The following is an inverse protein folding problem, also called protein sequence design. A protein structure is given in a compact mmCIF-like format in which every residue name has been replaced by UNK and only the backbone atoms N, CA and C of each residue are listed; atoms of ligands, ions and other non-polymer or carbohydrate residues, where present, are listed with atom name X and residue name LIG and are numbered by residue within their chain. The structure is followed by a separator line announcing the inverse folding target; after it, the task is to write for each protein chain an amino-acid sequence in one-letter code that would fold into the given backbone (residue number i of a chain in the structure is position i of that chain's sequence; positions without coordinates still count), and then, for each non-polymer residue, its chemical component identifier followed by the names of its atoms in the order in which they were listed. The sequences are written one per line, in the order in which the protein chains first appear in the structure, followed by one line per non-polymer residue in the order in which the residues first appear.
data_IF_087524078525
#
_entry.id   IF_087524078525
#
_cell.length_a   1.000
_cell.length_b   1.000
_cell.length_c   1.000
_cell.angle_alpha   90.00
_cell.angle_beta   90.00
_cell.angle_gamma   90.00
#
_symmetry.space_group_name_H-M   'P 1'
#
loop_
_entity.id
_entity.type
_entity.pdbx_description
1 polymer ?
#
# COMPACT_ATOMS: atom_id res chain seq x y z
N UNK A 1 31.19 7.82 13.46
CA UNK A 1 31.38 6.23 12.23
C UNK A 1 30.51 6.78 11.38
N UNK A 2 31.37 6.89 9.98
CA UNK A 2 30.53 7.12 8.36
C UNK A 2 30.68 5.96 8.23
N UNK A 3 28.61 5.91 7.89
CA UNK A 3 27.74 5.16 7.35
C UNK A 3 28.24 5.00 5.78
N UNK A 4 28.61 3.78 5.42
CA UNK A 4 29.49 3.72 4.24
C UNK A 4 28.04 3.95 3.26
N UNK A 5 28.10 4.45 1.74
CA UNK A 5 27.53 4.38 1.07
C UNK A 5 26.24 3.53 0.45
N UNK A 6 25.11 3.71 0.18
CA UNK A 6 24.51 2.55 0.00
C UNK A 6 24.09 2.67 -2.06
N UNK A 7 25.56 2.20 -2.34
CA UNK A 7 25.24 2.27 -3.83
C UNK A 7 25.45 0.89 -4.51
N UNK A 8 26.24 -0.34 -3.72
CA UNK A 8 26.88 -1.55 -4.35
C UNK A 8 25.84 -2.80 -3.97
N UNK A 9 25.37 -3.98 -5.16
CA UNK A 9 25.03 -4.83 -4.60
C UNK A 9 25.94 -5.94 -3.82
N UNK A 10 25.07 -6.02 -2.18
CA UNK A 10 26.60 -6.72 -1.22
C UNK A 10 25.39 -8.09 -1.12
N UNK A 11 26.70 -9.08 -1.84
CA UNK A 11 25.85 -10.29 -1.18
C UNK A 11 27.67 -11.01 0.28
N UNK A 12 26.53 -11.07 1.16
CA UNK A 12 27.26 -11.37 2.60
C UNK A 12 26.65 -12.67 3.19
N UNK A 13 27.69 -13.51 2.91
CA UNK A 13 27.67 -15.36 3.79
C UNK A 13 27.55 -14.19 5.15
N UNK A 14 26.77 -15.64 6.07
CA UNK A 14 26.50 -15.52 7.74
C UNK A 14 27.66 -16.47 8.14
N UNK A 15 28.43 -16.11 9.15
CA UNK A 15 29.84 -16.83 9.25
C UNK A 15 29.44 -18.16 10.20
N UNK A 16 27.73 -18.76 10.35
CA UNK A 16 27.23 -19.92 10.64
C UNK A 16 26.66 -20.50 9.57
N UNK A 17 27.22 -20.73 8.48
CA UNK A 17 27.17 -21.36 7.02
C UNK A 17 25.56 -21.13 6.75
N UNK A 18 24.69 -20.51 7.66
CA UNK A 18 22.82 -20.35 7.34
C UNK A 18 22.13 -20.01 6.39
N UNK A 19 23.22 -19.33 5.70
CA UNK A 19 22.60 -18.42 4.70
C UNK A 19 23.45 -17.01 4.29
N UNK A 20 22.69 -16.60 3.18
CA UNK A 20 23.59 -15.23 2.26
C UNK A 20 22.77 -13.98 2.47
N UNK A 21 22.78 -12.88 2.96
CA UNK A 21 22.56 -11.49 3.13
C UNK A 21 22.76 -11.33 2.02
N UNK A 22 21.63 -10.25 1.27
CA UNK A 22 21.63 -9.67 -0.43
C UNK A 22 21.16 -8.62 0.05
N UNK A 23 21.85 -7.44 -0.62
CA UNK A 23 21.26 -6.06 -0.46
C UNK A 23 21.39 -5.22 -2.14
N UNK A 24 20.55 -5.16 -2.84
CA UNK A 24 20.40 -4.51 -3.77
C UNK A 24 19.59 -3.10 -3.97
N UNK A 25 19.78 -2.27 -4.62
CA UNK A 25 19.08 -1.22 -5.33
C UNK A 25 17.44 -1.80 -5.56
N UNK A 26 16.58 -0.72 -5.46
CA UNK A 26 14.74 -1.68 -5.18
C UNK A 26 14.75 -1.42 -6.51
N UNK A 27 14.63 -2.65 -7.53
CA UNK A 27 14.34 -2.64 -8.92
C UNK A 27 12.95 -3.81 -8.63
N UNK A 28 11.82 -3.46 -9.50
CA UNK A 28 10.83 -4.31 -9.18
C UNK A 28 11.34 -6.01 -10.20
N UNK A 29 11.86 -5.27 -11.17
CA UNK A 29 12.12 -6.30 -12.22
C UNK A 29 12.53 -7.39 -11.53
N UNK A 30 13.67 -6.98 -11.12
CA UNK A 30 15.10 -7.47 -10.45
C UNK A 30 14.37 -8.35 -9.03
N UNK A 31 13.60 -8.04 -8.71
CA UNK A 31 13.05 -8.69 -6.89
C UNK A 31 11.99 -9.43 -7.62
N UNK A 32 11.31 -9.57 -8.31
CA UNK A 32 10.58 -10.45 -9.65
C UNK A 32 11.30 -11.81 -9.88
N UNK A 33 12.39 -11.57 -10.28
CA UNK A 33 13.12 -12.25 -10.88
C UNK A 33 13.89 -13.16 -10.18
N UNK A 34 14.72 -12.16 -8.87
CA UNK A 34 15.08 -12.97 -7.81
C UNK A 34 14.23 -13.45 -6.54
N UNK A 35 12.98 -13.27 -6.72
CA UNK A 35 11.82 -14.24 -5.85
C UNK A 35 11.34 -15.46 -6.48
N UNK A 36 11.83 -15.53 -8.26
CA UNK A 36 11.14 -16.75 -9.01
C UNK A 36 12.80 -17.37 -8.74
N UNK A 37 13.79 -16.80 -8.49
CA UNK A 37 15.14 -17.86 -8.52
C UNK A 37 15.19 -18.38 -7.65
N UNK A 38 14.73 -17.69 -6.22
CA UNK A 38 14.84 -17.53 -4.67
C UNK A 38 13.69 -18.16 -4.01
N UNK A 39 12.79 -18.69 -4.29
CA UNK A 39 11.44 -18.59 -3.59
C UNK A 39 11.17 -18.78 -1.93
N UNK A 40 12.58 -19.35 -1.78
CA UNK A 40 12.23 -19.43 -0.22
C UNK A 40 13.34 -18.18 1.01
N UNK A 41 13.60 -16.74 -0.38
CA UNK A 41 14.18 -15.78 0.33
C UNK A 41 13.26 -14.90 1.26
N UNK A 42 13.95 -14.31 2.48
CA UNK A 42 13.07 -13.80 3.17
C UNK A 42 13.45 -12.22 3.03
N UNK A 43 12.43 -11.31 3.10
CA UNK A 43 12.43 -9.94 3.47
C UNK A 43 12.81 -9.28 4.94
N UNK A 44 13.96 -9.02 5.43
CA UNK A 44 14.28 -8.01 6.62
C UNK A 44 13.84 -6.64 6.54
N UNK A 45 12.77 -6.22 7.00
CA UNK A 45 12.24 -4.83 6.63
C UNK A 45 13.22 -3.20 7.49
N UNK A 46 14.06 -3.83 8.75
CA UNK A 46 14.98 -2.98 9.51
C UNK A 46 16.38 -3.03 8.72
N UNK A 47 16.99 -4.06 8.18
CA UNK A 47 17.93 -4.01 6.79
C UNK A 47 18.00 -3.69 6.27
N UNK A 48 16.36 -3.66 5.73
CA UNK A 48 16.03 -3.66 3.95
C UNK A 48 16.95 -3.89 2.91
N UNK A 49 17.39 -5.49 3.74
CA UNK A 49 18.12 -6.54 2.74
C UNK A 49 17.07 -7.68 2.90
N UNK A 50 17.53 -8.91 1.85
CA UNK A 50 16.92 -9.84 1.81
C UNK A 50 18.11 -10.99 2.18
N UNK A 51 17.36 -12.17 2.96
CA UNK A 51 18.00 -13.18 3.65
C UNK A 51 17.45 -14.66 2.62
N UNK A 52 18.60 -15.62 2.02
CA UNK A 52 18.43 -16.48 0.80
C UNK A 52 19.26 -17.68 2.51
N UNK A 53 18.18 -18.53 2.61
CA UNK A 53 18.68 -19.97 3.53
C UNK A 53 19.50 -20.76 2.48
N UNK A 54 20.63 -21.46 3.43
CA UNK A 54 21.38 -22.46 2.89
C UNK A 54 23.10 -21.91 2.89
N UNK A 55 23.88 -23.44 2.78
CA UNK A 55 25.38 -22.86 2.93
C UNK A 55 26.39 -22.43 1.79
N UNK A 56 25.69 -22.36 0.36
CA UNK A 56 25.75 -22.46 -0.45
C UNK A 56 24.63 -21.19 -1.13
N UNK A 57 24.06 -20.06 -0.49
CA UNK A 57 23.46 -19.48 -0.88
C UNK A 57 24.46 -18.01 -1.22
N UNK A 58 25.28 -18.05 -0.69
CA UNK A 58 26.30 -17.03 -1.17
C UNK A 58 26.58 -16.92 -2.64
N UNK A 59 27.28 -18.20 -2.59
CA UNK A 59 27.71 -18.27 -4.38
C UNK A 59 26.71 -17.95 -5.48
N UNK A 60 25.38 -19.01 -5.30
CA UNK A 60 24.37 -19.02 -5.98
C UNK A 60 24.07 -17.82 -5.82
N UNK A 61 23.63 -16.71 -5.16
CA UNK A 61 23.48 -15.62 -5.69
C UNK A 61 24.19 -14.42 -6.02
N UNK A 62 25.50 -15.23 -6.05
CA UNK A 62 26.84 -13.91 -7.09
C UNK A 62 26.79 -14.76 -8.00
N UNK A 63 26.52 -15.87 -8.30
CA UNK A 63 26.40 -17.00 -9.89
C UNK A 63 25.09 -15.84 -10.59
N UNK A 64 24.18 -15.74 -9.65
CA UNK A 64 22.99 -15.05 -10.85
C UNK A 64 23.28 -14.18 -10.62
N UNK A 65 23.32 -13.04 -10.17
CA UNK A 65 23.63 -11.55 -9.88
C UNK A 65 25.07 -11.42 -11.26
N UNK A 66 25.79 -12.22 -11.00
CA UNK A 66 26.91 -11.86 -12.45
C UNK A 66 26.35 -12.79 -13.86
N UNK A 67 25.54 -13.17 -14.17
CA UNK A 67 24.68 -13.39 -15.11
C UNK A 67 23.73 -12.69 -15.45
N UNK A 68 22.92 -12.06 -14.45
CA UNK A 68 22.24 -11.41 -14.41
C UNK A 68 22.93 -9.75 -14.53
N UNK A 69 24.07 -9.29 -14.65
CA UNK A 69 24.81 -8.03 -15.10
C UNK A 69 25.79 -8.07 -15.79
N UNK A 70 26.23 -9.00 -16.70
CA UNK A 70 26.79 -9.45 -17.35
C UNK A 70 27.77 -8.04 -18.28
N UNK A 71 28.68 -8.40 -19.02
CA UNK A 71 29.06 -7.48 -20.07
C UNK A 71 27.89 -7.35 -20.98
N UNK A 72 27.09 -8.07 -21.58
CA UNK A 72 26.12 -7.63 -22.78
C UNK A 72 25.27 -6.63 -22.38
N UNK A 73 25.14 -6.19 -20.76
CA UNK A 73 24.27 -5.20 -20.24
C UNK A 73 25.31 -3.85 -20.32
N UNK A 74 26.70 -3.75 -20.69
CA UNK A 74 27.41 -2.67 -20.85
C UNK A 74 27.25 -1.68 -22.24
N UNK A 75 27.28 -2.85 -23.26
CA UNK A 75 26.55 -2.71 -24.55
C UNK A 75 25.63 -2.70 -24.88
N UNK A 76 24.71 -3.09 -24.12
CA UNK A 76 23.01 -2.26 -23.90
C UNK A 76 23.01 -1.26 -23.91
N UNK A 77 23.65 -0.97 -22.76
CA UNK A 77 24.17 0.78 -22.26
C UNK A 77 23.97 1.64 -23.48
N UNK A 78 25.58 1.05 -24.04
CA UNK A 78 26.15 2.22 -24.66
C UNK A 78 25.32 2.49 -26.11
N UNK A 79 24.48 1.28 -26.57
CA UNK A 79 23.41 1.11 -27.22
C UNK A 79 22.45 1.93 -27.15
N UNK A 80 21.67 1.81 -25.74
CA UNK A 80 20.91 2.83 -25.30
C UNK A 80 21.31 4.39 -25.59
N UNK A 81 22.69 4.56 -25.40
CA UNK A 81 22.89 6.34 -25.04
C UNK A 81 23.08 6.61 -26.35
N UNK A 82 23.43 6.20 -27.54
CA UNK A 82 23.48 6.40 -28.92
C UNK A 82 21.96 6.64 -29.62
N UNK A 83 21.11 5.73 -29.22
CA UNK A 83 19.48 5.80 -29.60
C UNK A 83 19.11 6.95 -29.20
N UNK A 84 19.54 7.52 -27.74
CA UNK A 84 19.24 8.42 -26.97
C UNK A 84 19.70 10.08 -27.36
N UNK A 85 20.96 9.55 -27.89
CA UNK A 85 21.81 10.95 -29.16
C UNK A 85 20.72 11.01 -29.92
N UNK A 86 20.47 9.83 -30.57
CA UNK A 86 20.03 9.70 -31.74
C UNK A 86 18.63 10.75 -31.66
N UNK A 87 17.43 10.51 -30.78
CA UNK A 87 16.74 10.48 -30.98
C UNK A 87 15.78 11.05 -29.26
N UNK A 88 16.22 12.20 -28.48
CA UNK A 88 15.33 11.90 -27.17
C UNK A 88 15.12 12.78 -26.70
N UNK A 89 14.32 12.12 -25.33
CA UNK A 89 12.79 12.30 -25.20
C UNK A 89 13.04 13.80 -24.27
N UNK A 90 12.57 14.25 -25.31
CA UNK A 90 12.14 16.26 -24.75
C UNK A 90 11.08 16.36 -23.50
N UNK A 91 11.38 16.71 -22.11
CA UNK A 91 10.49 16.61 -21.36
C UNK A 91 11.28 17.21 -19.75
N UNK A 92 10.53 18.36 -19.34
CA UNK A 92 11.18 18.61 -18.32
C UNK A 92 11.05 18.01 -17.05
N UNK A 93 11.28 16.85 -16.84
CA UNK A 93 10.63 15.95 -16.14
C UNK A 93 12.06 14.80 -16.01
N UNK A 94 12.74 14.93 -17.67
CA UNK A 94 13.68 14.00 -17.60
C UNK A 94 15.15 14.63 -17.70
N UNK A 95 16.11 14.41 -17.22
CA UNK A 95 17.37 14.89 -17.14
C UNK A 95 18.38 13.45 -17.26
N UNK A 96 19.47 13.62 -18.73
CA UNK A 96 19.91 12.66 -19.01
C UNK A 96 21.51 12.98 -18.68
N UNK A 97 22.25 12.12 -17.99
CA UNK A 97 23.13 11.90 -17.50
C UNK A 97 23.94 10.73 -17.52
N UNK A 98 24.77 9.82 -16.81
CA UNK A 98 25.11 8.92 -16.81
C UNK A 98 24.62 7.73 -16.97
N UNK A 99 23.45 7.99 -16.58
CA UNK A 99 21.57 7.32 -16.63
C UNK A 99 20.62 8.39 -16.66
N UNK A 100 19.67 7.55 -16.70
CA UNK A 100 18.39 8.87 -17.50
C UNK A 100 17.79 9.56 -16.04
N UNK A 101 17.99 10.42 -16.24
CA UNK A 101 17.27 10.46 -14.22
C UNK A 101 15.95 11.30 -14.44
N UNK A 102 14.43 10.61 -13.67
CA UNK A 102 13.66 11.14 -13.81
C UNK A 102 13.04 12.07 -12.30
N UNK A 103 12.53 12.93 -12.64
CA UNK A 103 12.26 14.18 -11.75
C UNK A 103 10.66 14.31 -12.14
N UNK A 104 9.14 13.64 -11.00
CA UNK A 104 8.60 13.95 -11.41
C UNK A 104 7.89 14.29 -9.64
N UNK A 105 7.20 14.97 -10.47
CA UNK A 105 5.81 15.52 -8.65
C UNK A 105 5.39 13.88 -8.05
N UNK A 106 5.16 13.57 -6.77
CA UNK A 106 4.60 12.41 -6.33
C UNK A 106 3.34 11.75 -6.92
N UNK A 107 3.13 10.94 -7.87
CA UNK A 107 1.87 10.81 -8.51
C UNK A 107 2.06 8.96 -7.88
N UNK A 108 0.86 8.35 -7.73
CA UNK A 108 1.43 6.65 -7.83
C UNK A 108 0.97 6.01 -9.06
N UNK A 109 0.52 6.56 -9.75
CA UNK A 109 0.30 5.99 -11.54
C UNK A 109 1.90 6.67 -11.88
N UNK A 110 2.19 7.82 -11.72
CA UNK A 110 3.88 7.63 -11.78
C UNK A 110 4.69 6.63 -11.69
N UNK A 111 4.71 6.76 -10.23
CA UNK A 111 5.35 5.23 -9.54
C UNK A 111 4.92 4.28 -9.87
N UNK A 112 3.75 3.12 -10.17
CA UNK A 112 3.50 2.31 -11.16
C UNK A 112 4.01 2.14 -12.89
N UNK A 113 4.04 3.43 -13.37
CA UNK A 113 4.58 2.98 -14.66
C UNK A 113 6.32 3.13 -14.41
N UNK A 114 6.57 3.92 -13.28
CA UNK A 114 8.18 4.03 -13.15
C UNK A 114 8.55 2.45 -12.86
N UNK A 115 7.78 2.15 -11.68
CA UNK A 115 8.31 0.65 -11.23
C UNK A 115 8.26 -0.50 -12.46
N UNK A 116 7.06 -0.43 -13.37
CA UNK A 116 7.17 -1.35 -14.62
C UNK A 116 8.46 -1.43 -15.67
N UNK A 117 9.22 -0.42 -15.33
CA UNK A 117 10.39 -0.35 -16.51
C UNK A 117 11.50 -1.03 -15.76
N UNK A 118 12.13 -2.03 -16.08
CA UNK A 118 12.89 -3.10 -16.04
C UNK A 118 14.36 -2.13 -15.59
N UNK A 119 14.88 -2.70 -14.43
CA UNK A 119 15.80 -1.95 -13.97
C UNK A 119 16.22 -0.43 -13.74
N UNK A 120 15.17 -0.36 -13.81
CA UNK A 120 14.25 1.39 -12.78
C UNK A 120 14.12 1.17 -11.15
N UNK A 121 15.46 2.24 -10.46
CA UNK A 121 15.54 1.94 -9.17
C UNK A 121 15.03 3.72 -8.76
N UNK A 122 14.83 3.41 -7.76
CA UNK A 122 14.22 4.83 -6.90
C UNK A 122 15.62 5.07 -5.96
N UNK A 123 16.19 6.38 -6.46
CA UNK A 123 17.33 7.23 -5.15
C UNK A 123 16.65 7.99 -4.50
N UNK A 124 16.92 7.20 -3.04
CA UNK A 124 16.59 8.32 -1.90
C UNK A 124 17.39 9.33 -1.70
N UNK A 125 18.48 9.69 -2.24
CA UNK A 125 19.54 10.78 -1.82
C UNK A 125 18.90 12.18 -2.84
N UNK A 126 18.87 11.53 -4.03
CA UNK A 126 18.53 12.46 -5.06
C UNK A 126 16.86 12.67 -5.19
N UNK A 127 16.09 11.73 -4.38
CA UNK A 127 14.99 11.65 -4.56
C UNK A 127 13.99 11.65 -5.72
N UNK A 128 14.64 10.80 -6.99
CA UNK A 128 14.56 10.66 -8.14
C UNK A 128 14.63 9.35 -8.60
N UNK A 129 14.05 8.83 -9.57
CA UNK A 129 14.24 7.65 -10.73
C UNK A 129 15.67 7.48 -11.62
N UNK A 130 16.40 6.70 -10.71
CA UNK A 130 17.85 6.32 -12.38
C UNK A 130 17.16 5.15 -12.86
N UNK A 131 17.22 5.41 -14.34
CA UNK A 131 16.65 4.71 -15.38
C UNK A 131 17.75 4.12 -15.86
N UNK A 132 18.57 2.94 -16.34
CA UNK A 132 19.57 2.92 -17.30
C UNK A 132 19.65 3.16 -18.78
N UNK A 133 20.26 3.43 -19.06
CA UNK A 133 20.32 3.76 -20.72
C UNK A 133 19.64 2.40 -21.37
N UNK A 134 19.97 0.84 -21.01
CA UNK A 134 19.35 -0.31 -21.88
C UNK A 134 17.79 -0.61 -21.89
N UNK A 135 16.85 0.54 -20.57
CA UNK A 135 15.94 0.57 -20.76
C UNK A 135 14.82 1.69 -21.37
N UNK A 136 15.71 2.29 -21.99
CA UNK A 136 15.34 4.04 -22.87
C UNK A 136 13.71 3.07 -23.66
N UNK A 137 13.91 2.51 -24.27
CA UNK A 137 12.63 2.04 -25.09
C UNK A 137 11.45 1.23 -24.25
N UNK A 138 11.64 0.86 -23.28
CA UNK A 138 10.36 0.56 -22.19
C UNK A 138 10.21 1.98 -21.70
N UNK A 139 11.22 2.94 -21.47
CA UNK A 139 11.04 4.36 -20.68
C UNK A 139 10.31 5.33 -21.57
N UNK A 140 10.45 4.99 -23.39
CA UNK A 140 9.75 5.81 -24.52
C UNK A 140 8.27 5.17 -24.12
N UNK A 141 8.03 4.10 -24.09
CA UNK A 141 6.81 3.61 -24.27
C UNK A 141 5.72 4.03 -23.22
N UNK A 142 6.47 4.00 -22.32
CA UNK A 142 5.80 4.97 -21.44
C UNK A 142 5.74 6.35 -20.30
N UNK A 143 6.53 6.62 -21.33
CA UNK A 143 6.77 8.11 -21.18
C UNK A 143 5.39 9.39 -21.40
N UNK A 144 4.83 9.23 -22.28
CA UNK A 144 3.23 10.03 -22.63
C UNK A 144 2.51 9.86 -21.15
N UNK A 145 2.40 8.22 -20.64
CA UNK A 145 1.45 8.03 -19.34
C UNK A 145 1.94 8.91 -18.16
N UNK A 146 3.70 8.94 -18.05
CA UNK A 146 4.13 9.03 -17.31
C UNK A 146 3.84 10.32 -17.08
N UNK A 147 4.00 11.71 -17.87
CA UNK A 147 4.53 13.21 -18.30
C UNK A 147 3.01 13.51 -18.00
N UNK A 148 1.86 12.36 -19.09
CA UNK A 148 0.39 13.34 -18.19
C UNK A 148 -0.24 13.22 -16.79
N UNK A 149 0.29 12.20 -16.37
CA UNK A 149 0.31 11.91 -14.82
C UNK A 149 1.27 12.93 -13.79
N UNK A 150 2.15 13.00 -14.12
CA UNK A 150 2.79 14.21 -13.48
C UNK A 150 2.35 15.65 -13.33
N UNK A 151 2.08 16.07 -15.01
CA UNK A 151 1.45 17.31 -15.47
C UNK A 151 0.27 17.46 -14.45
N UNK A 152 -0.51 16.45 -14.23
CA UNK A 152 -2.07 16.04 -13.24
C UNK A 152 -1.19 16.35 -11.83
N UNK A 153 -0.70 16.13 -11.62
CA UNK A 153 -0.02 15.73 -9.99
C UNK A 153 0.64 16.91 -9.77
N UNK A 154 1.23 17.89 -10.73
CA UNK A 154 1.47 18.89 -10.55
C UNK A 154 0.79 20.35 -9.00
N UNK A 155 1.13 20.72 -8.08
CA UNK A 155 0.51 21.44 -7.02
C UNK A 155 -0.65 22.23 -7.54
N UNK A 156 0.01 23.13 -8.43
CA UNK A 156 -1.50 23.92 -8.91
C UNK A 156 -2.26 22.99 -9.65
N UNK A 157 -2.21 22.27 -10.72
CA UNK A 157 -3.18 21.50 -11.23
C UNK A 157 -4.00 20.86 -10.11
N UNK A 158 -3.54 20.39 -9.46
CA UNK A 158 -4.28 19.77 -7.95
C UNK A 158 -5.15 21.18 -7.52
N UNK A 159 -4.44 21.84 -7.16
CA UNK A 159 -5.19 23.32 -6.52
C UNK A 159 -6.55 23.37 -7.01
N UNK A 160 -6.27 23.66 -8.71
CA UNK A 160 -7.20 24.02 -9.26
C UNK A 160 -8.01 22.63 -9.58
N UNK A 161 -7.89 21.63 -9.92
CA UNK A 161 -9.10 20.78 -9.74
C UNK A 161 -9.95 20.59 -8.67
N UNK A 162 -9.32 20.88 -7.39
CA UNK A 162 -9.61 21.16 -5.90
C UNK A 162 -10.64 21.80 -5.72
N UNK A 163 -10.85 23.24 -6.17
CA UNK A 163 -11.39 24.72 -6.99
C UNK A 163 -12.03 24.17 -7.31
N UNK A 164 -12.61 23.82 -8.62
CA UNK A 164 -13.30 23.43 -9.68
C UNK A 164 -14.23 22.35 -9.11
N UNK A 165 -13.78 21.55 -8.23
CA UNK A 165 -14.43 20.20 -6.99
C UNK A 165 -15.14 21.51 -6.54
N UNK A 166 -14.82 21.85 -5.80
CA UNK A 166 -15.19 23.09 -4.62
C UNK A 166 -16.64 23.88 -5.21
N UNK A 167 -16.31 24.41 -6.37
CA UNK A 167 -17.41 25.21 -7.41
C UNK A 167 -18.80 23.87 -7.89
N UNK A 168 -18.14 22.86 -7.93
CA UNK A 168 -19.19 22.12 -8.61
C UNK A 168 -20.47 21.89 -6.99
N UNK A 169 -22.08 21.60 -7.46
CA UNK A 169 -22.82 21.20 -6.35
C UNK A 169 -22.96 20.41 -5.89
N UNK A 170 -22.06 18.95 -6.28
CA UNK A 170 -21.58 18.02 -6.00
C UNK A 170 -20.88 18.03 -4.54
N UNK A 171 -20.13 19.09 -4.11
CA UNK A 171 -19.27 19.44 -3.27
C UNK A 171 -19.98 19.53 -1.65
N UNK A 172 -21.20 20.19 -2.10
CA UNK A 172 -21.94 20.28 -1.47
C UNK A 172 -22.80 19.02 -0.39
N UNK A 173 -22.64 17.74 -1.55
CA UNK A 173 -23.25 16.34 -0.80
C UNK A 173 -22.34 15.81 -0.50
N UNK A 174 -20.81 15.76 -1.20
CA UNK A 174 -20.03 14.98 -0.67
C UNK A 174 -19.25 15.57 0.65
N UNK A 175 -19.39 16.69 0.88
CA UNK A 175 -19.25 17.68 2.33
C UNK A 175 -20.13 16.99 3.27
N UNK A 176 -21.26 17.12 2.76
CA UNK A 176 -22.47 16.42 4.32
C UNK A 176 -22.76 14.75 4.82
N UNK A 177 -21.83 14.25 3.57
CA UNK A 177 -21.86 13.04 3.47
C UNK A 177 -20.24 12.79 4.24
N UNK A 178 -19.18 13.84 4.27
CA UNK A 178 -18.09 13.40 4.90
C UNK A 178 -18.37 14.34 6.60
N UNK A 179 -18.97 15.00 6.42
CA UNK A 179 -19.36 15.44 7.25
C UNK A 179 -20.39 14.33 8.90
N UNK A 180 -21.15 13.62 7.93
CA UNK A 180 -21.59 12.60 8.81
C UNK A 180 -20.56 10.95 8.67
N UNK A 181 -19.84 10.75 7.84
CA UNK A 181 -18.91 9.98 8.65
C UNK A 181 -18.07 10.23 9.44
N UNK A 182 -18.13 11.22 9.69
CA UNK A 182 -17.28 11.83 10.51
C UNK A 182 -17.94 11.63 12.04
N UNK A 183 -19.41 11.57 12.18
CA UNK A 183 -19.53 11.85 13.14
C UNK A 183 -20.01 10.12 14.05
N UNK A 184 -19.09 9.14 13.12
CA UNK A 184 -19.34 8.03 13.60
C UNK A 184 -20.08 7.28 13.99
N UNK A 185 -21.53 7.81 13.28
CA UNK A 185 -22.98 6.60 13.61
C UNK A 185 -22.96 6.05 12.29
N UNK A 186 -24.09 4.73 12.40
CA UNK A 186 -24.00 3.87 11.48
C UNK A 186 -25.69 3.50 11.39
N UNK A 187 -26.06 3.98 10.34
CA UNK A 187 -27.26 3.35 10.16
C UNK A 187 -27.45 1.32 10.48
N UNK A 188 -29.02 1.67 11.42
CA UNK A 188 -29.37 0.24 11.61
C UNK A 188 -30.44 -0.15 11.55
N UNK A 189 -30.92 -1.61 10.90
CA UNK A 189 -32.38 -1.73 11.17
C UNK A 189 -32.81 -1.28 12.19
N UNK A 190 -34.24 -0.67 13.34
CA UNK A 190 -34.41 -0.67 14.01
C UNK A 190 -35.13 -1.94 14.90
N UNK A 191 -35.48 -2.60 14.43
CA UNK A 191 -36.10 -4.05 14.84
C UNK A 191 -35.13 -4.60 15.15
N UNK A 192 -33.78 -4.97 14.82
CA UNK A 192 -32.77 -5.20 14.76
C UNK A 192 -31.76 -5.34 15.25
N UNK A 193 -31.47 -3.83 16.23
CA UNK A 193 -30.56 -3.81 16.93
C UNK A 193 -29.14 -4.56 17.45
N UNK A 194 -27.51 -4.80 17.05
CA UNK A 194 -26.98 -5.41 18.17
C UNK A 194 -26.52 -4.68 19.38
N UNK A 195 -26.33 -6.11 20.26
CA UNK A 195 -25.71 -6.11 21.96
C UNK A 195 -25.03 -5.06 21.54
N UNK A 196 -25.43 -3.96 22.60
CA UNK A 196 -24.64 -2.72 23.61
C UNK A 196 -23.18 -3.53 24.21
N UNK A 197 -22.12 -2.68 23.55
CA UNK A 197 -21.28 -3.30 24.84
C UNK A 197 -20.17 -4.04 24.20
N UNK A 198 -20.83 -4.73 22.53
CA UNK A 198 -20.04 -6.39 22.46
C UNK A 198 -19.78 -5.91 21.30
N UNK A 199 -18.36 -6.73 20.76
CA UNK A 199 -18.15 -6.59 19.43
C UNK A 199 -18.97 -7.48 18.47
N UNK A 200 -19.41 -7.12 17.69
CA UNK A 200 -19.92 -7.64 16.44
C UNK A 200 -19.39 -7.70 15.09
N UNK A 201 -19.75 -8.94 14.19
CA UNK A 201 -19.53 -8.37 12.81
C UNK A 201 -20.22 -7.28 12.15
N UNK A 202 -19.77 -7.04 11.21
CA UNK A 202 -20.98 -6.15 10.30
C UNK A 202 -19.92 -6.20 9.08
N UNK A 203 -20.55 -6.56 8.10
CA UNK A 203 -20.65 -6.88 6.72
C UNK A 203 -19.78 -5.70 5.74
N UNK A 204 -20.18 -4.94 5.70
CA UNK A 204 -18.72 -4.05 5.47
C UNK A 204 -17.83 -3.41 5.92
N UNK A 205 -17.56 -3.20 7.25
CA UNK A 205 -16.94 -2.61 8.83
C UNK A 205 -16.27 -3.49 9.18
N UNK A 206 -16.23 -4.92 9.26
CA UNK A 206 -15.65 -5.84 10.10
C UNK A 206 -16.00 -5.75 11.61
N UNK A 207 -15.03 -6.19 12.29
CA UNK A 207 -15.62 -6.00 13.94
C UNK A 207 -16.02 -4.53 14.47
N UNK A 208 -17.23 -4.15 15.14
CA UNK A 208 -17.39 -3.21 15.38
C UNK A 208 -17.86 -3.27 16.89
N UNK A 209 -17.79 -2.48 18.05
CA UNK A 209 -18.72 -2.46 19.21
C UNK A 209 -19.63 -0.99 18.90
N UNK A 210 -20.70 -1.70 19.07
CA UNK A 210 -22.17 -0.53 19.06
C UNK A 210 -22.01 0.24 20.68
N UNK A 211 -21.75 1.22 21.04
CA UNK A 211 -21.86 1.87 22.23
C UNK A 211 -23.06 2.86 22.38
N UNK A 212 -24.11 2.62 21.41
CA UNK A 212 -25.58 3.51 21.91
C UNK A 212 -26.08 3.64 20.21
N UNK A 213 -27.67 4.33 20.97
CA UNK A 213 -28.59 4.58 19.40
C UNK A 213 -28.80 6.27 20.35
N UNK A 214 -28.80 7.29 19.13
CA UNK A 214 -29.64 8.27 19.70
C UNK A 214 -31.04 8.44 19.39
N UNK A 215 -31.18 7.34 18.99
CA UNK A 215 -32.86 7.33 18.21
C UNK A 215 -33.43 7.96 16.82
N UNK A 216 -32.62 8.84 16.64
CA UNK A 216 -33.18 9.25 15.30
C UNK A 216 -33.42 8.46 14.24
N UNK A 217 -33.82 9.35 13.49
CA UNK A 217 -34.43 7.73 12.14
C UNK A 217 -33.18 8.38 10.79
N UNK A 218 -32.36 7.21 10.31
CA UNK A 218 -32.03 7.82 9.44
C UNK A 218 -32.49 7.85 7.78
N UNK A 219 -32.37 8.82 6.92
CA UNK A 219 -33.12 8.98 5.67
C UNK A 219 -32.82 8.21 4.86
N UNK A 220 -33.79 8.04 3.96
CA UNK A 220 -33.24 6.76 2.93
C UNK A 220 -32.15 6.98 1.94
N UNK A 221 -32.17 8.35 1.26
CA UNK A 221 -31.15 8.92 0.48
C UNK A 221 -29.72 9.20 1.14
N UNK A 222 -29.74 9.14 2.69
CA UNK A 222 -28.35 8.79 3.27
C UNK A 222 -27.84 7.34 3.34
N UNK A 223 -29.21 6.29 3.59
CA UNK A 223 -28.91 5.35 3.83
C UNK A 223 -28.10 4.89 2.66
N UNK A 224 -28.53 5.26 1.38
CA UNK A 224 -27.99 4.39 0.70
C UNK A 224 -26.42 4.84 -0.29
N UNK A 225 -25.74 5.72 0.91
CA UNK A 225 -24.13 6.11 0.71
C UNK A 225 -23.20 5.05 1.91
N UNK A 226 -24.43 4.47 2.62
CA UNK A 226 -23.75 3.19 3.84
C UNK A 226 -23.75 1.49 2.75
N UNK A 227 -22.81 0.96 2.66
CA UNK A 227 -22.53 -0.23 2.57
C UNK A 227 -23.53 -0.87 3.58
N UNK A 228 -24.68 -0.69 4.15
CA UNK A 228 -25.58 -1.69 5.28
C UNK A 228 -26.63 -2.40 4.07
N UNK A 229 -26.04 -3.92 4.36
CA UNK A 229 -27.25 -4.91 4.14
C UNK A 229 -28.17 -4.62 4.94
N UNK A 230 -29.31 -5.24 4.91
CA UNK A 230 -30.60 -5.02 5.55
C UNK A 230 -31.80 -5.08 5.33
N UNK A 231 -33.06 -5.24 5.50
CA UNK A 231 -33.98 -5.58 5.19
C UNK A 231 -34.80 -4.22 4.81
N UNK A 232 -35.61 -4.16 4.32
CA UNK A 232 -36.69 -2.82 3.91
C UNK A 232 -37.61 -2.90 5.44
N UNK A 233 -37.53 -1.85 5.93
CA UNK A 233 -37.75 -1.03 7.39
C UNK A 233 -37.20 0.51 7.93
N UNK A 234 -37.36 0.59 8.76
CA UNK A 234 -36.80 2.34 9.74
C UNK A 234 -35.47 1.66 9.61
N UNK A 235 -34.90 2.81 9.29
CA UNK A 235 -33.36 2.70 10.07
C UNK A 235 -33.11 3.97 11.12
N UNK A 236 -31.98 2.82 12.43
CA UNK A 236 -31.92 4.40 13.35
C UNK A 236 -30.32 4.07 13.34
N UNK A 237 -29.74 5.75 13.93
CA UNK A 237 -28.65 5.75 13.38
C UNK A 237 -27.62 5.21 15.10
N UNK A 238 -26.80 4.53 15.36
CA UNK A 238 -26.28 3.70 16.29
C UNK A 238 -24.84 4.70 16.03
N UNK A 239 -24.14 4.82 17.16
CA UNK A 239 -22.56 5.08 17.74
C UNK A 239 -22.16 3.72 17.40
N UNK A 240 -20.65 3.90 16.70
CA UNK A 240 -19.83 2.58 17.34
C UNK A 240 -18.28 2.96 17.22
N UNK A 241 -17.61 2.12 17.19
CA UNK A 241 -16.01 2.75 17.66
C UNK A 241 -15.34 0.85 17.24
N UNK A 242 -14.33 0.99 16.81
CA UNK A 242 -13.26 -0.14 16.66
C UNK A 242 -13.29 -0.89 18.22
N UNK A 243 -13.48 -1.82 18.53
CA UNK A 243 -12.92 -2.60 19.56
C UNK A 243 -11.82 -2.72 20.33
N UNK A 244 -11.16 -2.47 20.82
CA UNK A 244 -9.94 -2.42 22.05
C UNK A 244 -9.57 -4.01 21.93
N UNK A 245 -8.02 -4.76 21.86
CA UNK A 245 -7.31 -5.55 21.85
C UNK A 245 -8.05 -6.82 23.03
N UNK A 246 -8.16 -5.77 24.37
CA UNK A 246 -9.15 -6.57 25.79
C UNK A 246 -10.17 -7.25 25.30
N UNK A 247 -11.20 -6.16 24.49
CA UNK A 247 -12.76 -6.45 24.20
C UNK A 247 -12.81 -7.60 23.36
N UNK A 248 -11.72 -7.45 22.32
CA UNK A 248 -11.72 -8.56 21.48
C UNK A 248 -11.25 -9.92 22.14
N UNK A 249 -10.43 -9.93 23.12
CA UNK A 249 -9.59 -11.55 23.82
C UNK A 249 -10.85 -11.81 24.76
N UNK A 250 -11.88 -11.19 25.51
CA UNK A 250 -13.05 -11.04 26.05
C UNK A 250 -13.78 -11.96 25.46
N UNK A 251 -14.16 -11.24 24.23
CA UNK A 251 -15.36 -11.77 23.19
C UNK A 251 -15.36 -13.67 23.05
N UNK A 252 -16.22 -14.27 23.50
CA UNK A 252 -16.54 -15.38 22.77
C UNK A 252 -16.66 -15.49 21.83
N UNK A 253 -16.67 -16.64 20.72
CA UNK A 253 -16.55 -16.86 19.30
C UNK A 253 -17.93 -17.25 18.80
N UNK A 254 -18.69 -17.03 17.93
CA UNK A 254 -19.56 -17.88 17.50
C UNK A 254 -18.84 -19.35 17.28
N UNK A 255 -19.80 -19.82 17.42
CA UNK A 255 -19.83 -21.87 17.35
C UNK A 255 -19.89 -22.27 15.54
N UNK A 256 -21.23 -21.50 15.27
CA UNK A 256 -21.47 -21.43 13.51
C UNK A 256 -21.12 -20.42 12.90
N UNK A 257 -20.62 -20.50 11.16
CA UNK A 257 -20.40 -19.40 10.73
C UNK A 257 -21.87 -18.48 10.30
N UNK A 258 -22.55 -17.43 10.28
CA UNK A 258 -23.71 -16.26 10.12
C UNK A 258 -24.24 -17.09 8.77
N UNK A 259 -25.37 -17.29 9.27
CA UNK A 259 -26.41 -17.70 8.25
C UNK A 259 -26.95 -16.63 7.48
N UNK A 260 -27.57 -17.28 6.32
CA UNK A 260 -28.14 -16.22 5.59
C UNK A 260 -29.32 -15.01 5.82
N UNK A 261 -29.84 -15.42 6.78
CA UNK A 261 -30.80 -14.71 7.77
C UNK A 261 -29.82 -13.41 8.68
N UNK A 262 -28.59 -13.64 9.48
CA UNK A 262 -27.88 -12.81 10.17
C UNK A 262 -26.92 -12.24 9.08
N UNK A 263 -26.48 -12.60 8.13
CA UNK A 263 -26.01 -11.61 6.58
C UNK A 263 -27.34 -10.87 6.24
N UNK A 264 -27.89 -11.20 5.61
CA UNK A 264 -29.38 -10.15 5.33
C UNK A 264 -29.51 -9.03 6.66
N UNK A 265 -29.59 -9.17 8.20
CA UNK A 265 -29.55 -8.65 9.30
C UNK A 265 -28.45 -7.64 8.98
N UNK A 266 -27.59 -7.88 7.95
CA UNK A 266 -26.09 -6.98 8.05
C UNK A 266 -25.19 -6.77 9.45
N UNK A 267 -25.70 -7.93 10.52
CA UNK A 267 -24.47 -8.18 11.77
C UNK A 267 -24.78 -9.49 12.33
N UNK A 268 -23.88 -10.12 12.81
CA UNK A 268 -23.55 -11.60 13.18
C UNK A 268 -22.24 -11.51 14.57
N UNK A 269 -22.22 -12.19 15.30
CA UNK A 269 -21.31 -12.56 16.26
C UNK A 269 -20.20 -12.96 15.85
N UNK A 270 -18.95 -12.43 15.82
CA UNK A 270 -17.54 -13.02 15.38
C UNK A 270 -17.32 -14.31 15.65
N UNK A 271 -17.08 -15.10 14.25
CA UNK A 271 -16.25 -16.26 14.57
C UNK A 271 -14.86 -16.18 14.77
N UNK A 272 -14.12 -17.58 15.06
CA UNK A 272 -12.96 -17.29 15.92
C UNK A 272 -12.01 -17.02 14.83
N UNK A 273 -11.92 -16.88 13.19
CA UNK A 273 -11.10 -16.70 12.47
C UNK A 273 -10.73 -15.32 12.10
N UNK A 274 -12.38 -14.54 12.27
CA UNK A 274 -12.76 -12.76 12.26
C UNK A 274 -11.61 -13.03 13.65
N UNK A 275 -12.20 -13.36 14.94
CA UNK A 275 -11.70 -12.98 15.98
C UNK A 275 -9.74 -12.81 16.14
N UNK A 276 -9.54 -13.83 15.20
CA UNK A 276 -7.98 -13.85 15.08
C UNK A 276 -7.38 -13.06 14.54
N UNK A 277 -7.91 -12.50 12.66
CA UNK A 277 -7.51 -11.93 12.25
C UNK A 277 -7.43 -10.16 13.11
N UNK A 278 -8.62 -9.74 13.51
CA UNK A 278 -9.07 -8.64 14.25
C UNK A 278 -8.09 -8.47 15.45
N UNK A 279 -7.38 -9.69 16.36
CA UNK A 279 -6.79 -9.44 17.37
C UNK A 279 -5.34 -9.30 16.94
N UNK A 280 -4.99 -10.00 15.80
CA UNK A 280 -3.57 -9.63 15.00
C UNK A 280 -3.38 -7.86 15.02
N UNK A 281 -4.33 -7.40 14.06
CA UNK A 281 -4.71 -6.06 13.89
C UNK A 281 -4.49 -5.50 14.86
N UNK A 282 -5.10 -5.66 16.03
CA UNK A 282 -5.41 -4.58 17.46
C UNK A 282 -3.80 -4.33 18.00
N UNK A 283 -3.26 -5.60 17.99
CA UNK A 283 -1.82 -6.23 18.41
C UNK A 283 -0.76 -5.26 17.73
N UNK A 284 -0.88 -5.07 16.46
CA UNK A 284 0.01 -4.40 15.44
C UNK A 284 -0.53 -2.89 15.86
N UNK A 285 -1.82 -2.33 15.80
CA UNK A 285 -2.03 -0.83 15.81
C UNK A 285 -1.35 -0.34 17.53
N UNK A 286 -1.61 -1.16 18.67
CA UNK A 286 -1.04 -1.08 19.75
C UNK A 286 0.41 -0.71 19.73
N UNK A 287 1.11 -1.69 19.05
CA UNK A 287 2.55 -1.54 18.75
C UNK A 287 3.08 -0.27 18.38
N UNK A 288 2.68 -0.23 16.96
CA UNK A 288 3.00 0.94 16.24
C UNK A 288 2.65 2.70 17.41
N UNK A 289 1.49 2.27 17.88
CA UNK A 289 1.35 3.36 18.86
C UNK A 289 2.39 3.57 20.08
N UNK A 290 2.49 2.87 20.34
CA UNK A 290 3.90 2.16 21.58
C UNK A 290 5.33 2.62 20.71
N UNK A 291 5.69 2.46 19.56
CA UNK A 291 6.48 2.90 19.09
C UNK A 291 6.62 4.52 19.03
N UNK A 292 5.45 5.02 17.95
CA UNK A 292 5.61 6.46 17.99
C UNK A 292 5.43 7.32 19.45
N UNK A 293 4.75 6.47 20.62
CA UNK A 293 5.02 7.48 21.89
C UNK A 293 6.33 7.49 21.88
N UNK A 294 7.13 6.24 21.78
CA UNK A 294 8.52 6.34 22.35
C UNK A 294 9.43 7.13 21.73
N UNK A 295 9.21 7.40 20.45
CA UNK A 295 10.00 8.17 19.56
C UNK A 295 9.43 10.20 19.46
N UNK A 296 8.56 10.47 20.14
CA UNK A 296 8.14 11.43 20.20
C UNK A 296 8.73 12.21 22.03
N UNK A 297 9.27 11.13 23.03
CA UNK A 297 9.64 11.11 24.26
C UNK A 297 11.61 11.34 23.91
#
# INVERSE_FOLDING_TARGET
MPVAPVEEIQVRGQDDGTGAIVSFPYDASLVERFRARFPRARWHDDSRTWFVPGTTAERRVGLWLQHELSEPMAFADERGRDAFAFDPIESQYLEANDDLIVRTPYSRIVIEELRAIPWAAWDADERAWRVPYRSLEALRERWLAIEIAALRAEPGERKRRREELKRSPEFGAIKELATERRRKRLPLPSLALPPLGRPVVMTAMGIVLVTGSDGEIADLATIATYPVSGTIGDYVWVFWRSPTLGELVRTWPARRPPNEEEQARGWWLPTLDELRAARRKARSIERAAATRAARTV
#
